data_IF_155785265598
#
_entry.id   IF_155785265598
#
_cell.length_a   1.000
_cell.length_b   1.000
_cell.length_c   1.000
_cell.angle_alpha   90.00
_cell.angle_beta   90.00
_cell.angle_gamma   90.00
#
_symmetry.space_group_name_H-M   'P 1'
#
loop_
_entity.id
_entity.type
_entity.pdbx_description
1 polymer ?
#
# COMPACT_ATOMS: atom_id res chain seq x y z
N UNK A 1 29.41 -5.62 -16.58
CA UNK A 1 28.30 -4.71 -17.01
C UNK A 1 28.26 -3.98 -15.52
N UNK A 2 27.79 -2.62 -15.50
CA UNK A 2 27.27 -1.80 -14.72
C UNK A 2 25.70 -1.14 -15.29
N UNK A 3 25.41 -0.72 -13.89
CA UNK A 3 24.16 0.00 -14.18
C UNK A 3 23.98 0.46 -12.63
N UNK A 4 23.65 1.80 -13.29
CA UNK A 4 23.35 2.99 -12.32
C UNK A 4 22.68 2.13 -11.38
N UNK A 5 22.29 3.33 -10.09
CA UNK A 5 21.84 3.31 -9.11
C UNK A 5 20.39 3.17 -10.00
N UNK A 6 19.90 4.31 -10.87
CA UNK A 6 18.66 4.73 -11.09
C UNK A 6 18.15 3.47 -11.83
N UNK A 7 18.96 2.50 -12.58
CA UNK A 7 18.85 1.33 -13.30
C UNK A 7 18.22 0.17 -11.84
N UNK A 8 18.91 0.02 -10.93
CA UNK A 8 18.47 -0.81 -9.87
C UNK A 8 17.17 -0.37 -8.95
N UNK A 9 16.83 1.02 -8.90
CA UNK A 9 15.93 1.43 -8.37
C UNK A 9 14.47 1.61 -9.34
N UNK A 10 14.64 1.40 -10.96
CA UNK A 10 13.58 0.99 -11.12
C UNK A 10 13.19 -0.42 -11.43
N UNK A 11 14.43 -1.82 -11.06
CA UNK A 11 14.09 -2.53 -11.78
C UNK A 11 13.88 -3.81 -10.12
N UNK A 12 13.09 -3.17 -8.94
CA UNK A 12 13.11 -3.51 -7.62
C UNK A 12 12.28 -4.99 -7.61
N UNK A 13 11.96 -5.34 -9.10
CA UNK A 13 11.10 -6.93 -9.17
C UNK A 13 9.98 -6.91 -8.16
N UNK A 14 9.23 -5.92 -7.98
CA UNK A 14 7.78 -5.70 -6.96
C UNK A 14 6.82 -6.50 -7.29
N UNK A 15 6.63 -6.16 -8.90
CA UNK A 15 5.87 -6.87 -9.60
C UNK A 15 5.39 -8.46 -9.47
N UNK A 16 3.98 -8.49 -8.72
CA UNK A 16 3.55 -9.79 -8.52
C UNK A 16 1.73 -10.11 -8.50
N UNK A 17 1.45 -10.64 -9.81
CA UNK A 17 0.04 -11.19 -9.71
C UNK A 17 -0.65 -11.51 -8.76
N UNK A 18 -1.86 -11.26 -8.33
CA UNK A 18 -2.76 -11.80 -7.18
C UNK A 18 -2.27 -11.45 -6.07
N UNK A 19 -1.01 -10.02 -5.66
CA UNK A 19 -1.34 -9.54 -4.46
C UNK A 19 -1.36 -8.16 -4.33
N UNK A 20 -1.62 -7.56 -3.17
CA UNK A 20 -1.92 -6.50 -2.84
C UNK A 20 -0.74 -6.12 -1.89
N UNK A 21 -0.34 -5.02 -2.09
CA UNK A 21 0.39 -4.28 -1.11
C UNK A 21 -0.47 -3.52 -0.48
N UNK A 22 -0.08 -2.79 1.02
CA UNK A 22 -1.23 -2.08 1.72
C UNK A 22 -0.60 -1.43 2.64
N UNK A 23 -0.75 0.04 2.65
CA UNK A 23 0.06 0.92 3.78
C UNK A 23 -1.29 1.89 4.16
N UNK A 24 -0.90 2.15 5.89
CA UNK A 24 -1.96 2.62 6.23
C UNK A 24 -1.12 4.39 6.62
N UNK A 25 -2.19 5.07 6.35
CA UNK A 25 -1.13 6.41 6.89
C UNK A 25 -1.87 6.95 8.10
N UNK A 26 -0.75 7.48 9.07
CA UNK A 26 -1.11 7.61 10.58
C UNK A 26 -1.35 9.16 10.30
N UNK A 27 -0.32 10.09 9.87
CA UNK A 27 -0.68 11.40 9.71
C UNK A 27 -1.76 11.48 8.91
N UNK A 28 -1.94 13.11 9.35
CA UNK A 28 -3.15 14.13 7.98
C UNK A 28 -2.13 14.41 6.50
N UNK A 29 -2.34 13.45 5.52
CA UNK A 29 -1.47 14.01 4.61
C UNK A 29 -1.74 14.93 3.83
N UNK A 30 -2.32 15.96 4.16
CA UNK A 30 -2.69 16.94 3.37
C UNK A 30 -1.84 18.00 3.10
N UNK A 31 -0.70 17.81 3.81
CA UNK A 31 0.24 18.78 4.24
C UNK A 31 1.25 18.75 2.83
N UNK A 32 1.48 17.86 2.19
CA UNK A 32 2.21 17.68 1.20
C UNK A 32 1.34 16.57 -0.28
N UNK A 33 0.00 17.29 -0.65
CA UNK A 33 -0.93 16.56 -1.61
C UNK A 33 0.11 16.39 -2.80
N UNK A 34 1.54 16.90 -3.31
CA UNK A 34 1.92 16.57 -4.73
C UNK A 34 2.74 15.08 -4.14
N UNK A 35 2.93 14.89 -3.34
CA UNK A 35 3.88 13.71 -2.95
C UNK A 35 3.43 12.65 -3.39
N UNK A 36 4.91 11.70 -4.56
CA UNK A 36 3.99 10.53 -5.06
C UNK A 36 4.08 9.46 -3.41
N UNK A 37 3.12 8.95 -3.03
CA UNK A 37 3.78 8.05 -1.87
C UNK A 37 4.55 6.96 -2.03
N UNK A 38 4.28 6.33 -2.65
CA UNK A 38 5.28 5.06 -2.72
C UNK A 38 6.70 5.62 -4.02
N UNK A 39 6.96 6.45 -4.13
CA UNK A 39 8.37 6.84 -4.61
C UNK A 39 8.72 8.06 -3.53
N UNK A 40 7.99 9.14 -2.97
CA UNK A 40 8.76 9.75 -2.14
C UNK A 40 8.92 9.37 -0.90
N UNK A 41 7.90 8.59 -0.37
CA UNK A 41 8.09 8.04 0.74
C UNK A 41 8.04 6.60 1.02
N UNK A 42 7.71 5.65 0.44
CA UNK A 42 8.42 4.33 0.35
C UNK A 42 9.14 3.92 -0.18
N UNK A 43 9.94 4.54 -1.49
CA UNK A 43 10.99 3.95 -2.13
C UNK A 43 10.60 3.01 -3.46
N UNK A 44 9.86 2.74 -3.90
CA UNK A 44 9.43 2.40 -4.80
C UNK A 44 9.49 3.15 -5.92
N UNK A 45 10.75 2.14 -7.22
CA UNK A 45 11.08 3.31 -8.31
C UNK A 45 9.87 3.76 -9.50
N UNK A 46 9.25 2.06 -9.50
CA UNK A 46 8.31 1.87 -10.67
C UNK A 46 7.11 1.33 -10.29
N UNK A 47 6.22 1.84 -10.85
CA UNK A 47 4.66 0.92 -10.11
C UNK A 47 3.37 1.72 -11.03
N UNK A 48 2.72 0.79 -11.70
CA UNK A 48 1.49 1.07 -12.44
C UNK A 48 0.36 1.88 -11.73
N UNK A 49 0.33 3.27 -12.19
CA UNK A 49 -0.47 4.02 -11.29
C UNK A 49 -1.89 3.35 -11.24
N UNK A 50 -2.16 2.92 -12.86
CA UNK A 50 -3.54 2.56 -12.82
C UNK A 50 -3.87 1.11 -11.71
N UNK A 51 -2.99 0.72 -11.09
CA UNK A 51 -3.25 -0.36 -9.84
C UNK A 51 -3.16 0.52 -8.64
N UNK A 52 -3.48 1.38 -8.32
CA UNK A 52 -3.37 2.13 -7.57
C UNK A 52 -4.16 2.60 -6.88
N UNK A 53 -4.72 2.15 -5.61
CA UNK A 53 -6.05 2.70 -5.09
C UNK A 53 -5.72 3.62 -3.25
N UNK A 54 -6.83 4.90 -2.91
CA UNK A 54 -6.03 5.42 -2.34
C UNK A 54 -7.66 5.92 -1.62
N UNK A 55 -7.62 6.29 -0.29
CA UNK A 55 -9.08 6.49 0.37
C UNK A 55 -8.99 6.98 1.56
N UNK A 56 -9.41 7.91 1.59
CA UNK A 56 -9.48 8.53 3.58
C UNK A 56 -10.85 9.27 3.73
N UNK A 57 -11.09 9.02 4.76
CA UNK A 57 -12.58 10.08 5.38
C UNK A 57 -12.07 11.05 6.06
N UNK A 58 -11.98 12.51 4.77
CA UNK A 58 -11.46 13.63 5.40
C UNK A 58 -9.88 13.69 6.42
N UNK A 59 -9.40 12.66 6.13
CA UNK A 59 -7.83 12.48 7.15
C UNK A 59 -8.40 12.37 7.93
N UNK A 60 -9.45 12.44 8.77
CA UNK A 60 -9.63 11.68 10.15
C UNK A 60 -9.28 10.43 10.54
N UNK A 61 -8.99 10.04 11.79
CA UNK A 61 -8.72 9.05 12.49
C UNK A 61 -9.84 8.04 12.68
N UNK A 62 -10.01 6.47 11.85
CA UNK A 62 -11.31 6.12 11.80
C UNK A 62 -10.70 4.83 11.75
N UNK A 63 -11.61 3.61 11.86
CA UNK A 63 -11.00 1.68 12.25
C UNK A 63 -10.05 1.84 10.71
N UNK A 64 -8.94 0.63 10.88
CA UNK A 64 -8.84 0.79 9.63
C UNK A 64 -9.73 -0.24 8.90
N UNK A 65 -10.46 -1.05 9.57
CA UNK A 65 -11.52 -1.73 8.97
C UNK A 65 -11.90 -0.97 8.43
N UNK A 66 -12.79 0.16 8.51
CA UNK A 66 -13.46 1.29 7.67
C UNK A 66 -13.21 1.52 6.49
N UNK A 67 -11.47 1.59 6.80
CA UNK A 67 -10.63 2.38 5.53
C UNK A 67 -10.65 1.81 4.65
N UNK A 68 -10.05 -0.06 4.86
CA UNK A 68 -10.07 -0.94 4.03
C UNK A 68 -11.29 -1.52 3.67
N UNK A 69 -12.30 -1.45 3.77
CA UNK A 69 -13.65 -1.95 3.37
C UNK A 69 -13.90 -1.20 2.37
N UNK A 70 -13.77 0.25 1.70
CA UNK A 70 -14.20 0.59 0.61
C UNK A 70 -12.93 0.31 -0.07
N UNK A 71 -12.13 -0.36 0.01
CA UNK A 71 -11.27 -0.73 -1.34
C UNK A 71 -11.99 -1.61 -2.71
N UNK A 72 -12.10 -1.52 -3.73
CA UNK A 72 -12.25 -2.19 -4.66
C UNK A 72 -12.17 -3.72 -4.49
N UNK A 73 -11.70 -4.41 -3.93
CA UNK A 73 -11.35 -6.35 -4.09
C UNK A 73 -11.34 -6.02 -2.51
N UNK A 74 -11.82 -5.37 -1.51
CA UNK A 74 -11.49 -5.42 -0.15
C UNK A 74 -11.91 -6.75 0.29
N UNK A 75 -12.98 -7.35 -0.14
CA UNK A 75 -14.11 -8.80 0.31
C UNK A 75 -13.11 -9.64 0.00
N UNK A 76 -11.92 -9.46 -0.17
CA UNK A 76 -11.02 -10.82 -0.42
C UNK A 76 -9.72 -10.42 0.15
N UNK A 77 -9.48 -10.14 1.19
CA UNK A 77 -8.60 -9.34 1.82
C UNK A 77 -8.80 -8.95 3.14
N UNK A 78 -9.84 -8.19 3.15
CA UNK A 78 -9.90 -6.91 4.45
C UNK A 78 -10.04 -7.81 5.56
N UNK A 79 -10.02 -9.11 5.87
CA UNK A 79 -9.78 -9.71 6.58
C UNK A 79 -8.54 -10.08 7.26
N UNK A 80 -7.70 -10.17 6.69
CA UNK A 80 -6.32 -10.69 6.57
C UNK A 80 -5.95 -9.57 7.12
N UNK A 81 -6.17 -8.38 6.36
CA UNK A 81 -5.45 -6.75 6.34
C UNK A 81 -5.95 -6.59 8.08
N UNK A 82 -7.24 -6.73 8.32
CA UNK A 82 -7.64 -5.87 9.81
C UNK A 82 -6.79 -6.85 10.59
N UNK A 83 -6.79 -7.96 10.62
CA UNK A 83 -5.79 -8.89 11.63
C UNK A 83 -4.43 -8.41 11.71
N UNK A 84 -3.88 -8.36 10.59
CA UNK A 84 -2.61 -7.82 10.38
C UNK A 84 -2.48 -6.78 10.86
N UNK A 85 -3.41 -5.63 10.74
CA UNK A 85 -3.25 -4.47 11.29
C UNK A 85 -3.45 -4.11 13.04
N UNK A 86 -4.04 -5.30 13.47
CA UNK A 86 -4.76 -5.45 14.89
C UNK A 86 -3.37 -6.30 15.28
N UNK A 87 -2.40 -6.75 14.74
CA UNK A 87 -1.36 -7.29 15.30
C UNK A 87 -0.36 -6.29 15.46
N UNK A 88 -0.13 -5.52 14.95
CA UNK A 88 0.74 -4.33 14.63
C UNK A 88 0.22 -3.37 15.36
N UNK A 89 -0.80 -3.06 15.98
CA UNK A 89 -1.56 -2.33 17.01
C UNK A 89 -2.06 -0.81 16.16
N UNK A 90 -2.05 -1.30 14.80
CA UNK A 90 -2.74 -0.48 13.69
C UNK A 90 -4.27 -0.19 14.02
N UNK A 91 -4.82 -0.17 14.70
CA UNK A 91 -6.82 -0.35 14.51
C UNK A 91 -7.18 0.75 14.32
N UNK A 92 -6.57 1.84 14.17
CA UNK A 92 -7.20 3.00 13.56
C UNK A 92 -5.90 3.53 12.52
N UNK A 93 -6.30 4.22 11.50
CA UNK A 93 -5.25 5.56 10.56
C UNK A 93 -6.14 6.13 9.61
N UNK A 94 -5.63 7.15 9.10
CA UNK A 94 -6.67 8.07 8.54
C UNK A 94 -6.68 8.40 7.00
N UNK A 95 -5.68 7.27 6.54
CA UNK A 95 -5.73 7.27 5.11
C UNK A 95 -5.37 5.59 4.86
N UNK A 96 -5.13 5.16 3.75
CA UNK A 96 -5.48 3.80 3.18
C UNK A 96 -4.78 4.08 1.69
N UNK A 97 -3.54 3.20 1.38
CA UNK A 97 -3.02 3.49 -0.56
C UNK A 97 -2.52 1.71 -0.07
N UNK A 98 -3.03 1.19 -1.54
CA UNK A 98 -2.84 0.01 -1.77
C UNK A 98 -2.24 -0.17 -3.41
N UNK A 99 -1.66 -1.24 -3.51
CA UNK A 99 -0.98 -1.17 -4.97
C UNK A 99 -1.22 -2.69 -4.84
N UNK A 100 -2.14 -2.77 -6.12
CA UNK A 100 -2.39 -4.50 -6.57
C UNK A 100 -1.60 -4.80 -7.27
N UNK A 101 -1.50 -6.45 -7.59
CA UNK A 101 -0.13 -6.66 -8.25
C UNK A 101 1.14 -6.46 -8.25
N UNK A 102 1.86 -6.09 -6.46
CA UNK A 102 2.57 -5.43 -6.21
C UNK A 102 3.32 -6.50 -4.51
N UNK A 103 4.39 -6.57 -4.81
CA UNK A 103 4.59 -7.08 -3.26
C UNK A 103 5.61 -6.65 -3.00
N UNK A 104 5.49 -5.59 -2.47
CA UNK A 104 6.49 -4.07 -2.06
C UNK A 104 7.40 -5.38 -0.83
N UNK A 105 8.51 -4.87 -0.93
CA UNK A 105 9.18 -5.78 0.09
C UNK A 105 10.91 -4.43 0.49
N UNK A 106 10.49 -3.62 2.00
CA UNK A 106 11.36 -3.33 2.37
C UNK A 106 12.69 -3.15 2.24
N UNK A 107 13.19 -4.31 2.33
CA UNK A 107 14.26 -4.64 2.30
C UNK A 107 15.19 -4.56 0.68
N UNK A 108 14.46 -4.69 -0.12
CA UNK A 108 15.20 -4.27 -1.60
C UNK A 108 14.71 -3.08 -1.99
N UNK A 109 14.70 -1.52 -0.77
CA UNK A 109 14.79 -0.65 -0.62
C UNK A 109 16.09 -0.06 -0.75
N UNK A 110 16.36 0.65 -1.48
CA UNK A 110 17.47 1.49 -1.67
C UNK A 110 17.41 3.07 -1.14
N UNK A 111 16.32 3.44 -1.21
CA UNK A 111 16.23 4.61 -0.24
C UNK A 111 15.93 5.06 1.06
N UNK A 112 15.89 6.19 1.72
CA UNK A 112 15.08 6.23 2.71
C UNK A 112 13.65 6.10 2.43
N UNK A 113 12.87 5.03 3.62
CA UNK A 113 11.70 4.63 3.93
C UNK A 113 11.15 5.93 4.68
N UNK A 114 10.28 6.50 4.68
CA UNK A 114 9.43 7.32 5.67
C UNK A 114 8.95 6.52 6.65
N UNK A 115 9.20 7.06 7.60
CA UNK A 115 8.15 6.33 8.88
C UNK A 115 6.16 6.65 8.34
N UNK A 116 5.99 7.30 7.96
CA UNK A 116 4.21 7.20 7.22
C UNK A 116 4.17 7.56 6.07
N UNK A 117 3.29 6.72 5.70
CA UNK A 117 2.62 5.44 6.08
C UNK A 117 3.14 4.44 6.74
N UNK A 118 2.83 3.68 7.04
CA UNK A 118 3.17 2.28 7.51
C UNK A 118 2.92 1.27 6.85
N UNK A 119 3.90 0.60 6.38
CA UNK A 119 3.59 -0.45 5.43
C UNK A 119 3.21 -1.60 5.74
N UNK A 120 1.68 -2.32 6.11
CA UNK A 120 1.02 -2.87 6.55
C UNK A 120 0.97 -4.39 6.39
N UNK A 121 1.61 -4.44 5.45
CA UNK A 121 1.97 -6.45 4.20
C UNK A 121 1.46 -6.39 3.22
N UNK A 122 1.44 -7.68 2.72
CA UNK A 122 1.21 -8.23 1.06
C UNK A 122 0.35 -9.09 1.69
N UNK A 123 -0.94 -9.56 0.67
CA UNK A 123 -1.72 -9.78 0.77
C UNK A 123 -2.36 -10.53 -0.62
N UNK A 124 -3.37 -11.75 -0.42
CA UNK A 124 -3.43 -12.22 -1.78
C UNK A 124 -5.05 -11.60 -2.07
N UNK A 125 -5.44 -11.07 -3.20
CA UNK A 125 -6.53 -10.67 -3.32
C UNK A 125 -7.57 -11.20 -4.78
N UNK A 126 -8.59 -11.44 -5.06
CA UNK A 126 -9.12 -11.61 -6.30
C UNK A 126 -9.49 -10.32 -6.26
N UNK A 127 -9.50 -10.20 -8.23
CA UNK A 127 -10.14 -9.05 -8.94
C UNK A 127 -11.57 -9.68 -9.20
N UNK A 128 -11.84 -11.26 -8.80
CA UNK A 128 -13.27 -11.33 -9.42
C UNK A 128 -13.76 -11.89 -8.15
N UNK A 129 -14.85 -10.67 -8.37
CA UNK A 129 -15.42 -10.44 -7.33
C UNK A 129 -16.39 -11.23 -7.43
N UNK A 130 -16.65 -11.96 -6.79
CA UNK A 130 -17.24 -12.66 -6.78
C UNK A 130 -18.43 -12.87 -7.05
N UNK A 131 -18.76 -12.83 -7.56
CA UNK A 131 -19.93 -12.60 -7.48
C UNK A 131 -20.12 -13.66 -7.50
N UNK A 132 -19.91 -14.47 -6.99
CA UNK A 132 -20.74 -15.60 -6.73
C UNK A 132 -21.52 -15.53 -5.80
N UNK A 133 -21.05 -15.30 -5.61
CA UNK A 133 -22.28 -14.63 -5.00
C UNK A 133 -22.45 -15.34 -4.98
#
# INVERSE_FOLDING_TARGET
>A
RHYSEDEDYYTQDFERDGVVSVWLGLTDGSSDSDADVLQDLCGVGYYNLDDQESNNVEFKLVSARELLSTLSFASSFVEAAVAKAAAMGLDQARWVTVQYDFAYSPAKVQRRIAADPVFLGIFEYSAQVQEDA
#
